data_IF_709936159821
#
_entry.id   IF_709936159821
#
_cell.length_a   1.000
_cell.length_b   1.000
_cell.length_c   1.000
_cell.angle_alpha   90.00
_cell.angle_beta   90.00
_cell.angle_gamma   90.00
#
_symmetry.space_group_name_H-M   'P 1'
#
loop_
_entity.id
_entity.type
_entity.pdbx_description
1 polymer ?
#
# COMPACT_ATOMS: atom_id res chain seq x y z
N UNK A 1 -32.91 9.62 -8.62
CA UNK A 1 -33.06 10.34 -7.41
C UNK A 1 -31.51 11.11 -8.03
N UNK A 2 -31.41 12.03 -7.63
CA UNK A 2 -29.87 12.85 -7.64
C UNK A 2 -29.18 12.28 -6.40
N UNK A 3 -27.67 11.40 -6.96
CA UNK A 3 -27.26 10.87 -5.91
C UNK A 3 -26.74 11.76 -4.58
N UNK A 4 -26.88 11.02 -3.66
CA UNK A 4 -26.69 12.06 -2.19
C UNK A 4 -25.26 12.12 -2.25
N UNK A 5 -25.11 13.51 -2.29
CA UNK A 5 -23.68 13.88 -2.12
C UNK A 5 -23.21 13.40 -0.61
N UNK A 6 -21.65 12.31 -0.77
CA UNK A 6 -21.02 12.04 1.12
C UNK A 6 -20.65 13.11 1.40
N UNK A 7 -21.04 13.56 2.60
CA UNK A 7 -20.29 14.46 3.61
C UNK A 7 -19.07 13.85 4.31
N UNK A 8 -17.99 14.55 4.65
CA UNK A 8 -16.78 14.06 5.72
C UNK A 8 -17.57 13.45 7.18
N UNK A 9 -18.90 13.89 7.16
CA UNK A 9 -19.76 13.60 8.60
C UNK A 9 -20.55 12.06 8.50
N UNK A 10 -20.74 11.46 7.28
CA UNK A 10 -21.57 10.47 6.66
C UNK A 10 -19.87 9.36 7.07
N UNK A 11 -19.19 10.04 7.05
CA UNK A 11 -17.86 8.88 6.66
C UNK A 11 -17.36 8.59 8.76
N UNK A 12 -17.10 9.53 9.08
CA UNK A 12 -16.87 9.75 10.31
C UNK A 12 -17.86 8.82 11.06
N UNK A 13 -19.20 8.70 10.80
CA UNK A 13 -20.05 7.80 11.28
C UNK A 13 -19.96 6.82 10.81
N UNK A 14 -19.47 6.33 9.96
CA UNK A 14 -19.74 4.85 9.31
C UNK A 14 -17.95 4.76 9.96
N UNK A 15 -17.07 5.09 10.17
CA UNK A 15 -15.93 4.43 11.26
C UNK A 15 -16.28 4.33 12.38
N UNK A 16 -16.80 5.06 12.66
CA UNK A 16 -17.55 4.93 14.53
C UNK A 16 -18.67 3.82 15.06
N UNK A 17 -19.07 3.44 13.64
CA UNK A 17 -20.10 2.00 13.46
C UNK A 17 -19.28 0.93 13.61
N UNK A 18 -18.10 1.02 12.59
CA UNK A 18 -17.47 -0.29 12.30
C UNK A 18 -16.33 -0.70 12.91
N UNK A 19 -16.10 0.03 13.80
CA UNK A 19 -14.74 -0.67 14.94
C UNK A 19 -13.61 0.27 14.48
N UNK A 20 -12.46 -0.37 15.36
CA UNK A 20 -11.10 0.10 15.78
C UNK A 20 -10.20 0.03 14.33
N UNK A 21 -9.73 1.00 13.72
CA UNK A 21 -8.61 1.25 12.67
C UNK A 21 -7.46 0.88 13.08
N UNK A 22 -6.73 0.19 12.12
CA UNK A 22 -5.35 0.11 12.68
C UNK A 22 -4.69 0.63 11.61
N UNK A 23 -3.32 1.41 12.53
CA UNK A 23 -2.61 2.40 11.70
C UNK A 23 -1.84 1.78 10.78
N UNK A 24 -2.44 2.29 9.36
CA UNK A 24 -1.40 1.52 8.05
C UNK A 24 -0.29 2.54 7.63
N UNK A 25 -0.11 4.04 8.32
CA UNK A 25 1.27 4.24 8.06
C UNK A 25 2.08 3.95 9.10
N UNK A 26 1.60 3.85 10.55
CA UNK A 26 2.74 3.06 11.76
C UNK A 26 3.42 2.05 11.22
N UNK A 27 2.60 0.91 10.36
CA UNK A 27 3.13 -0.57 10.21
C UNK A 27 3.95 -0.38 9.46
N UNK A 28 4.10 0.37 8.45
CA UNK A 28 4.97 0.49 7.26
C UNK A 28 6.23 1.26 7.66
N UNK A 29 6.38 1.72 8.98
CA UNK A 29 7.10 2.55 9.16
C UNK A 29 7.80 2.22 10.35
N UNK A 30 8.03 0.63 10.32
CA UNK A 30 8.45 -0.26 11.42
C UNK A 30 9.83 0.09 11.63
N UNK A 31 10.70 0.70 10.74
CA UNK A 31 12.27 1.15 11.11
C UNK A 31 12.35 2.03 12.21
N UNK A 32 11.45 3.00 13.16
CA UNK A 32 11.53 4.16 13.79
C UNK A 32 10.87 3.06 15.36
N UNK A 33 10.30 2.18 15.51
CA UNK A 33 9.68 2.01 16.77
C UNK A 33 9.73 0.94 17.95
N UNK A 34 11.24 0.11 17.41
CA UNK A 34 12.04 -0.87 18.28
C UNK A 34 13.18 -0.28 19.25
N UNK A 35 13.71 0.84 19.11
CA UNK A 35 14.61 1.66 20.20
C UNK A 35 13.88 2.95 20.83
N UNK A 36 13.86 2.16 22.27
CA UNK A 36 13.65 2.99 23.42
C UNK A 36 12.35 4.17 23.62
N UNK A 37 11.75 3.29 24.41
CA UNK A 37 11.07 4.14 25.74
C UNK A 37 12.42 3.42 26.85
N UNK A 38 13.23 3.99 27.13
CA UNK A 38 14.38 3.83 28.35
C UNK A 38 14.95 4.57 28.46
N UNK A 39 15.90 5.70 28.69
CA UNK A 39 16.48 6.43 29.04
C UNK A 39 17.36 6.79 28.23
N UNK A 40 17.12 8.95 28.90
CA UNK A 40 17.76 9.77 28.60
C UNK A 40 19.46 9.63 29.02
N UNK A 41 20.23 9.23 27.93
CA UNK A 41 21.81 10.28 28.13
C UNK A 41 22.45 10.10 27.16
N UNK A 42 22.91 11.61 26.95
CA UNK A 42 23.60 12.23 25.81
C UNK A 42 24.89 11.53 26.04
N UNK A 43 25.69 10.64 24.93
CA UNK A 43 26.68 10.39 24.18
C UNK A 43 26.95 10.45 22.68
N UNK A 44 27.58 11.38 21.94
CA UNK A 44 28.08 11.64 20.46
C UNK A 44 29.07 10.36 20.62
N UNK A 45 28.21 9.49 19.74
CA UNK A 45 28.77 8.72 19.00
C UNK A 45 28.33 9.06 17.26
N UNK A 46 29.72 8.35 16.45
CA UNK A 46 28.97 8.84 15.15
C UNK A 46 28.47 7.98 14.53
N UNK A 47 27.67 7.81 13.57
CA UNK A 47 26.43 7.24 13.03
C UNK A 47 26.86 5.97 12.64
N UNK A 48 26.74 4.56 13.03
CA UNK A 48 27.03 3.38 12.83
C UNK A 48 26.67 3.00 11.77
N UNK A 49 27.56 2.61 10.67
CA UNK A 49 27.09 2.16 9.04
C UNK A 49 26.72 0.89 9.42
N UNK A 50 25.80 0.55 9.90
CA UNK A 50 25.42 -1.04 10.66
C UNK A 50 23.54 -1.69 10.70
N UNK A 51 22.96 -0.15 10.66
CA UNK A 51 21.29 -0.59 11.06
C UNK A 51 20.63 -0.04 9.94
N UNK A 52 20.64 -0.66 8.62
CA UNK A 52 19.36 -0.70 7.32
C UNK A 52 18.38 -1.24 7.71
N UNK A 53 17.19 -0.18 7.84
CA UNK A 53 15.87 -0.50 8.31
C UNK A 53 14.80 -1.68 7.43
N UNK A 54 14.77 -2.43 7.83
CA UNK A 54 13.84 -3.81 6.62
C UNK A 54 12.71 -2.72 5.92
N UNK A 55 12.74 -3.25 5.04
CA UNK A 55 11.68 -2.46 4.34
C UNK A 55 9.98 -3.56 4.37
N UNK A 56 9.58 -2.56 4.68
CA UNK A 56 7.64 -3.05 4.92
C UNK A 56 7.23 -4.09 3.48
N UNK A 57 6.77 -4.81 4.05
CA UNK A 57 5.62 -5.93 2.99
C UNK A 57 4.44 -5.66 3.49
N UNK A 58 3.56 -4.92 2.12
CA UNK A 58 2.38 -4.78 1.61
C UNK A 58 2.31 -6.33 0.95
N UNK A 59 1.09 -7.10 1.45
CA UNK A 59 1.26 -8.41 1.19
C UNK A 59 0.19 -8.26 -0.04
N UNK A 60 0.00 -9.05 -1.01
CA UNK A 60 -1.65 -8.66 -1.76
C UNK A 60 -2.45 -9.78 -2.02
N UNK A 61 -3.61 -10.37 -1.52
CA UNK A 61 -3.91 -10.92 -1.43
C UNK A 61 -4.88 -10.79 -3.36
N UNK A 62 -4.78 -11.67 -4.33
CA UNK A 62 -4.96 -11.85 -5.34
C UNK A 62 -5.39 -12.74 -5.95
N UNK A 63 -6.26 -13.13 -6.66
CA UNK A 63 -6.99 -14.67 -7.22
C UNK A 63 -6.38 -14.15 -9.04
N UNK A 64 -7.15 -13.52 -9.29
CA UNK A 64 -6.17 -13.41 -11.36
C UNK A 64 -5.99 -11.54 -11.07
N UNK A 65 -5.55 -11.64 -12.45
CA UNK A 65 -4.79 -10.59 -12.88
C UNK A 65 -5.02 -10.28 -14.40
N UNK A 66 -5.57 -9.28 -15.06
CA UNK A 66 -4.92 -9.05 -16.63
C UNK A 66 -4.40 -9.61 -17.13
N UNK A 67 -2.93 -9.67 -16.60
CA UNK A 67 -1.79 -9.91 -17.38
C UNK A 67 -1.48 -11.47 -17.05
N UNK A 68 -1.72 -12.25 -16.65
CA UNK A 68 -1.85 -13.24 -15.56
C UNK A 68 -2.78 -14.57 -15.73
N UNK A 69 -4.13 -14.04 -15.96
CA UNK A 69 -5.35 -14.53 -15.91
C UNK A 69 -5.40 -14.99 -14.20
N UNK A 70 -6.25 -16.48 -14.26
CA UNK A 70 -5.71 -17.09 -12.52
C UNK A 70 -5.17 -16.89 -12.39
N UNK A 71 -4.42 -16.64 -11.10
CA UNK A 71 -3.19 -16.91 -10.94
C UNK A 71 -3.46 -18.01 -9.29
N UNK A 72 -3.93 -18.13 -9.02
CA UNK A 72 -5.00 -19.27 -7.67
C UNK A 72 -5.78 -19.25 -7.94
N UNK A 73 -6.01 -21.25 -8.49
CA UNK A 73 -7.37 -21.70 -8.67
C UNK A 73 -8.14 -21.89 -7.16
N UNK A 74 -7.57 -22.22 -6.04
CA UNK A 74 -7.38 -22.47 -5.08
C UNK A 74 -7.84 -22.04 -4.04
N UNK A 75 -8.19 -20.40 -4.45
CA UNK A 75 -8.16 -19.18 -3.66
C UNK A 75 -8.64 -19.47 -2.75
N UNK A 76 -8.17 -19.44 -1.30
CA UNK A 76 -8.83 -19.13 0.16
C UNK A 76 -8.11 -17.73 0.61
N UNK A 77 -8.98 -16.72 0.37
CA UNK A 77 -8.60 -15.20 1.12
C UNK A 77 -8.19 -15.24 2.02
N UNK A 78 -8.65 -16.09 3.44
CA UNK A 78 -8.10 -15.78 4.86
C UNK A 78 -7.28 -16.70 4.80
N UNK A 79 -6.90 -17.83 4.41
CA UNK A 79 -5.91 -18.56 4.84
C UNK A 79 -4.34 -18.05 4.44
N UNK A 80 -4.64 -17.25 2.61
CA UNK A 80 -3.75 -16.33 2.76
C UNK A 80 -2.71 -15.26 3.48
N UNK A 81 -4.28 -14.66 3.98
CA UNK A 81 -4.13 -14.02 4.58
C UNK A 81 -3.65 -14.11 6.32
N UNK A 82 -3.86 -14.77 6.82
CA UNK A 82 -3.44 -15.68 8.13
C UNK A 82 -1.67 -16.27 8.00
N UNK A 83 -1.48 -16.67 6.41
CA UNK A 83 -0.30 -17.02 6.27
C UNK A 83 0.83 -15.71 6.10
N UNK A 84 0.59 -14.89 4.98
CA UNK A 84 1.17 -13.44 5.17
C UNK A 84 1.52 -12.82 6.50
N UNK A 85 0.32 -12.56 7.70
CA UNK A 85 0.76 -12.55 8.64
C UNK A 85 1.49 -13.43 9.50
N UNK A 86 1.28 -14.38 9.65
CA UNK A 86 2.08 -15.46 10.47
C UNK A 86 4.18 -15.00 9.72
N UNK A 87 4.29 -14.73 8.57
CA UNK A 87 5.31 -14.70 7.61
C UNK A 87 6.08 -13.08 7.87
N UNK A 88 5.36 -12.32 8.73
CA UNK A 88 5.89 -11.17 8.79
C UNK A 88 5.71 -10.01 7.93
N UNK A 89 4.41 -10.42 6.95
CA UNK A 89 4.05 -9.06 6.32
C UNK A 89 3.29 -8.25 7.06
N UNK A 90 3.72 -6.59 6.66
CA UNK A 90 3.08 -5.37 7.62
C UNK A 90 1.93 -4.96 7.32
N UNK A 91 1.25 -5.25 6.11
CA UNK A 91 0.10 -4.71 5.85
C UNK A 91 -0.31 -5.67 4.98
N UNK A 92 -1.81 -5.68 4.61
CA UNK A 92 -2.44 -6.87 3.15
C UNK A 92 -3.00 -5.81 2.07
N UNK A 93 -2.90 -5.90 1.16
CA UNK A 93 -3.58 -5.38 -0.35
C UNK A 93 -4.79 -6.26 -0.39
N UNK A 94 -6.28 -5.66 -0.16
CA UNK A 94 -6.85 -7.17 -1.07
C UNK A 94 -7.71 -6.54 -1.80
N UNK A 95 -8.09 -7.04 -3.46
CA UNK A 95 -7.87 -6.86 -4.53
C UNK A 95 -9.93 -6.91 -4.44
N UNK A 96 -10.38 -6.05 -4.74
CA UNK A 96 -12.10 -6.05 -4.21
C UNK A 96 -12.73 -5.72 -5.57
N UNK A 97 -12.22 -5.20 -7.09
CA UNK A 97 -12.52 -5.51 -8.15
C UNK A 97 -12.84 -6.80 -8.63
N UNK A 98 -13.96 -6.84 -9.28
CA UNK A 98 -14.97 -8.30 -9.44
C UNK A 98 -14.11 -8.92 -10.93
N UNK A 99 -14.23 -7.74 -11.84
CA UNK A 99 -14.31 -7.93 -13.33
C UNK A 99 -12.73 -8.07 -13.79
N UNK A 100 -11.75 -7.13 -13.04
CA UNK A 100 -10.52 -7.75 -13.89
C UNK A 100 -9.69 -8.71 -12.82
N UNK A 101 -9.72 -8.40 -11.80
CA UNK A 101 -9.07 -8.85 -10.55
C UNK A 101 -9.75 -10.45 -9.75
N UNK A 102 -11.27 -10.68 -9.89
CA UNK A 102 -12.08 -11.97 -9.29
C UNK A 102 -11.90 -11.45 -8.23
N UNK A 103 -11.59 -10.04 -7.73
CA UNK A 103 -12.13 -9.75 -6.47
C UNK A 103 -13.40 -10.17 -6.08
N UNK A 104 -13.35 -9.16 -4.62
CA UNK A 104 -14.59 -8.95 -3.78
C UNK A 104 -14.92 -8.55 -2.63
N UNK A 105 -15.86 -7.26 -2.07
CA UNK A 105 -15.66 -6.76 -0.80
C UNK A 105 -15.48 -7.79 0.26
N UNK A 106 -16.17 -9.38 0.07
CA UNK A 106 -16.25 -9.97 1.26
C UNK A 106 -15.17 -10.40 1.58
N UNK A 107 -14.23 -10.52 0.43
CA UNK A 107 -12.86 -11.14 1.11
C UNK A 107 -12.24 -10.10 2.29
N UNK A 108 -12.61 -8.56 2.01
CA UNK A 108 -12.19 -7.67 2.84
C UNK A 108 -12.59 -7.68 4.12
N UNK A 109 -13.98 -8.14 4.21
CA UNK A 109 -14.70 -8.62 5.39
C UNK A 109 -14.29 -9.79 6.28
N UNK A 110 -13.85 -10.35 5.09
CA UNK A 110 -13.73 -12.09 5.79
C UNK A 110 -12.24 -11.87 6.51
N UNK A 111 -11.27 -11.59 5.85
CA UNK A 111 -9.73 -11.09 5.90
C UNK A 111 -9.96 -10.38 7.58
N UNK A 112 -10.26 -8.96 7.42
CA UNK A 112 -10.35 -8.09 8.30
C UNK A 112 -10.93 -8.96 9.62
N UNK A 113 -12.14 -9.82 9.47
CA UNK A 113 -12.52 -10.84 11.23
C UNK A 113 -11.18 -11.48 11.32
N UNK A 114 -10.42 -11.83 10.78
CA UNK A 114 -9.28 -13.27 10.48
C UNK A 114 -8.18 -12.66 11.21
N UNK A 115 -6.92 -11.69 10.92
CA UNK A 115 -6.40 -10.97 10.71
C UNK A 115 -6.04 -9.51 11.29
N UNK A 116 -4.77 -9.42 12.03
CA UNK A 116 -4.96 -8.26 12.87
C UNK A 116 -3.94 -7.04 11.81
N UNK A 117 -3.16 -7.37 10.93
CA UNK A 117 -2.60 -6.37 10.25
C UNK A 117 -3.36 -5.32 9.39
N UNK A 118 -2.95 -4.17 8.81
CA UNK A 118 -3.82 -3.24 8.02
C UNK A 118 -4.14 -3.65 6.87
N UNK A 119 -5.52 -3.20 6.48
CA UNK A 119 -6.05 -3.92 5.08
C UNK A 119 -6.11 -2.53 4.28
N UNK A 120 -5.42 -2.38 2.74
CA UNK A 120 -5.87 -1.81 2.03
C UNK A 120 -6.57 -2.23 1.10
N UNK A 121 -7.94 -1.76 0.71
CA UNK A 121 -8.39 -1.69 -0.45
C UNK A 121 -8.16 -1.39 -1.81
N UNK A 122 -7.55 -2.21 -2.61
CA UNK A 122 -7.12 -2.54 -3.63
C UNK A 122 -8.31 -2.59 -4.98
N UNK A 123 -8.63 -1.00 -5.29
CA UNK A 123 -9.67 -1.20 -6.43
C UNK A 123 -9.33 -0.02 -7.39
N UNK A 124 -10.44 -0.24 -8.01
CA UNK A 124 -10.59 1.41 -9.02
C UNK A 124 -11.13 2.53 -8.46
N UNK A 125 -11.04 3.11 -7.47
CA UNK A 125 -11.86 3.87 -6.77
C UNK A 125 -11.91 5.47 -7.77
N UNK A 126 -13.18 5.61 -8.34
CA UNK A 126 -14.18 6.76 -8.99
C UNK A 126 -14.87 7.28 -9.07
N UNK A 127 -15.46 6.66 -7.48
CA UNK A 127 -16.66 7.02 -7.22
C UNK A 127 -16.55 7.46 -5.75
N UNK A 128 -17.10 8.80 -4.92
CA UNK A 128 -16.60 8.69 -3.25
C UNK A 128 -17.72 8.08 -2.59
N UNK A 129 -18.72 7.18 -2.83
CA UNK A 129 -18.97 5.76 -2.79
C UNK A 129 -18.36 4.91 -2.00
N UNK A 130 -17.53 4.77 -3.08
CA UNK A 130 -16.53 3.75 -2.86
C UNK A 130 -15.49 3.93 -1.59
N UNK A 131 -15.36 4.93 -1.39
CA UNK A 131 -14.53 5.17 0.01
C UNK A 131 -15.56 5.35 1.07
N UNK A 132 -16.94 5.25 1.55
CA UNK A 132 -17.82 4.64 2.62
C UNK A 132 -17.61 3.35 2.29
N UNK A 133 -17.48 2.86 0.83
CA UNK A 133 -18.20 1.40 1.25
C UNK A 133 -16.88 1.08 1.69
N UNK A 134 -15.33 1.08 1.79
CA UNK A 134 -13.86 0.84 2.14
C UNK A 134 -14.18 1.22 3.42
N UNK A 135 -14.90 1.91 4.39
CA UNK A 135 -14.98 1.90 5.93
C UNK A 135 -15.58 1.06 5.85
N UNK A 136 -17.30 0.69 5.37
CA UNK A 136 -17.88 -0.21 5.53
C UNK A 136 -17.74 -1.72 5.52
N UNK A 137 -17.14 -2.03 5.10
CA UNK A 137 -16.04 -3.11 4.77
C UNK A 137 -14.83 -3.46 5.50
N UNK A 138 -14.42 -2.22 6.27
CA UNK A 138 -13.00 -2.76 6.50
C UNK A 138 -11.50 -2.26 6.63
N UNK A 139 -11.83 -1.50 5.33
CA UNK A 139 -10.26 -1.12 5.45
C UNK A 139 -9.94 0.23 6.04
N UNK A 140 -8.70 -0.01 6.68
CA UNK A 140 -7.87 1.07 7.06
C UNK A 140 -7.14 1.93 5.91
N UNK A 141 -6.79 1.62 4.58
CA UNK A 141 -6.38 2.09 3.72
C UNK A 141 -6.98 1.99 2.33
N UNK A 142 -7.11 2.98 1.13
CA UNK A 142 -7.25 3.22 -0.33
C UNK A 142 -6.45 3.46 -1.03
N UNK A 143 -6.70 3.04 -2.33
CA UNK A 143 -6.22 3.17 -3.48
C UNK A 143 -6.44 4.26 -4.18
N UNK A 144 -5.35 5.83 -4.91
CA UNK A 144 -6.20 6.32 -5.67
C UNK A 144 -5.03 6.33 -6.56
N UNK A 145 -5.61 5.87 -7.92
CA UNK A 145 -4.63 6.05 -9.52
C UNK A 145 -5.10 7.11 -9.66
N UNK A 146 -3.70 7.86 -9.65
CA UNK A 146 -3.91 9.37 -10.88
C UNK A 146 -3.71 9.32 -12.36
N UNK A 147 -3.40 8.27 -12.82
CA UNK A 147 -3.40 7.89 -14.33
C UNK A 147 -5.20 8.05 -14.19
N UNK A 148 -5.89 7.88 -13.68
CA UNK A 148 -7.19 7.46 -13.73
C UNK A 148 -8.76 8.65 -13.16
N UNK A 149 -7.78 9.67 -12.59
CA UNK A 149 -8.67 10.37 -12.03
C UNK A 149 -8.40 12.06 -12.11
N UNK A 150 -9.40 13.11 -12.75
CA UNK A 150 -8.89 14.33 -12.80
C UNK A 150 -8.05 14.85 -11.74
N UNK A 151 -7.75 16.21 -11.26
CA UNK A 151 -7.17 16.65 -10.28
C UNK A 151 -7.93 16.93 -9.15
N UNK A 152 -9.21 17.61 -9.73
CA UNK A 152 -10.48 17.52 -9.09
C UNK A 152 -11.06 16.62 -8.25
N UNK A 153 -11.26 15.45 -8.37
CA UNK A 153 -11.11 14.29 -8.01
C UNK A 153 -9.93 13.56 -7.06
N UNK A 154 -9.23 13.23 -7.47
CA UNK A 154 -7.90 12.88 -6.82
C UNK A 154 -7.72 14.08 -5.78
N UNK A 155 -7.84 14.99 -5.62
CA UNK A 155 -7.74 16.22 -4.36
C UNK A 155 -9.10 15.81 -3.41
N UNK A 156 -10.33 15.80 -3.96
CA UNK A 156 -11.68 15.92 -3.18
C UNK A 156 -11.37 14.35 -2.82
N UNK A 157 -11.13 13.09 -2.88
CA UNK A 157 -11.27 11.66 -2.78
C UNK A 157 -10.24 11.28 -1.90
N UNK A 158 -9.10 12.30 -1.89
CA UNK A 158 -8.06 12.05 -0.67
C UNK A 158 -8.17 12.96 0.04
N UNK A 159 -8.81 14.27 0.44
CA UNK A 159 -9.40 15.16 1.72
C UNK A 159 -10.40 14.19 2.07
N UNK A 160 -11.56 13.44 1.64
CA UNK A 160 -12.63 12.43 1.95
C UNK A 160 -12.11 11.54 2.52
N UNK A 161 -11.16 10.98 1.95
CA UNK A 161 -10.95 9.56 2.92
C UNK A 161 -9.38 10.01 4.07
N UNK A 162 -8.81 10.99 3.97
CA UNK A 162 -8.00 11.25 5.10
C UNK A 162 -8.76 12.18 5.80
N UNK A 163 -9.59 12.51 5.97
CA UNK A 163 -10.38 13.15 6.77
C UNK A 163 -11.37 12.23 7.43
N UNK A 164 -11.53 11.22 6.72
CA UNK A 164 -12.27 10.17 8.20
C UNK A 164 -11.11 9.64 8.15
N UNK A 165 -9.97 9.66 8.30
CA UNK A 165 -8.76 8.78 9.17
C UNK A 165 -8.46 7.76 8.24
N UNK A 166 -8.38 7.69 7.15
CA UNK A 166 -8.28 6.42 6.16
C UNK A 166 -6.51 6.97 5.45
N UNK A 167 -6.33 5.73 5.60
CA UNK A 167 -4.72 6.41 4.89
C UNK A 167 -5.21 5.68 3.24
N UNK A 168 -4.41 6.65 2.27
CA UNK A 168 -4.45 6.61 1.16
C UNK A 168 -3.06 6.65 0.42
N UNK A 169 -2.91 5.49 -0.51
CA UNK A 169 -1.84 4.77 -1.34
C UNK A 169 -2.24 5.77 -2.29
N UNK A 170 -1.31 6.59 -2.75
CA UNK A 170 -1.39 7.93 -4.10
C UNK A 170 -0.94 6.66 -5.24
N UNK A 171 -0.97 5.82 -6.46
CA UNK A 171 -0.34 5.81 -6.95
C UNK A 171 0.00 6.73 -8.65
N UNK A 172 1.25 6.15 -8.71
CA UNK A 172 1.70 7.12 -10.10
C UNK A 172 2.89 5.64 -11.03
N UNK A 173 2.77 6.30 -12.49
CA UNK A 173 3.68 5.42 -12.89
C UNK A 173 4.67 5.82 -13.91
N UNK A 174 4.65 8.03 -13.75
CA UNK A 174 5.41 8.47 -14.39
C UNK A 174 5.23 9.87 -13.85
N UNK A 175 6.37 10.87 -14.17
CA UNK A 175 6.59 11.94 -13.34
C UNK A 175 5.52 13.09 -13.59
N UNK A 176 5.24 13.19 -14.69
CA UNK A 176 3.43 13.87 -14.94
C UNK A 176 2.57 13.59 -13.93
N UNK A 177 2.51 12.26 -13.82
CA UNK A 177 1.59 11.56 -12.30
C UNK A 177 2.35 12.41 -11.08
N UNK A 178 3.32 12.03 -10.69
CA UNK A 178 3.83 12.56 -10.01
C UNK A 178 4.21 13.60 -9.29
N UNK A 179 3.87 14.31 -10.12
CA UNK A 179 3.94 15.68 -10.10
C UNK A 179 2.25 16.45 -9.83
N UNK A 180 1.37 15.76 -10.42
CA UNK A 180 0.29 15.79 -10.23
C UNK A 180 -0.34 15.55 -8.65
N UNK A 181 0.04 14.26 -8.05
CA UNK A 181 -0.09 13.75 -6.76
C UNK A 181 0.28 14.48 -5.94
N UNK A 182 2.05 15.22 -6.33
CA UNK A 182 2.43 16.01 -4.94
C UNK A 182 1.42 17.44 -4.79
N UNK A 183 1.03 17.66 -5.93
CA UNK A 183 -0.11 18.56 -5.44
C UNK A 183 -0.71 18.68 -4.11
N UNK A 184 -1.50 17.68 -4.27
CA UNK A 184 -2.16 17.10 -2.45
C UNK A 184 -1.48 16.77 -1.39
N UNK A 185 0.16 16.79 -1.27
CA UNK A 185 0.71 16.49 -0.60
C UNK A 185 0.33 15.38 -0.02
N UNK A 186 0.27 14.23 -0.70
CA UNK A 186 0.18 12.85 0.18
C UNK A 186 1.14 12.06 1.04
N UNK A 187 0.71 11.23 2.06
CA UNK A 187 1.75 10.89 3.00
C UNK A 187 2.54 9.69 2.50
N UNK A 188 1.53 9.31 1.40
CA UNK A 188 2.06 7.96 0.49
C UNK A 188 2.33 7.83 -0.91
N UNK A 189 3.24 7.48 -1.32
CA UNK A 189 2.97 7.48 -2.85
C UNK A 189 3.39 5.95 -2.87
N UNK A 190 3.03 5.43 -3.96
CA UNK A 190 2.86 4.24 -4.73
C UNK A 190 3.46 4.31 -6.15
N UNK A 191 4.67 3.90 -6.34
CA UNK A 191 5.48 3.66 -7.62
C UNK A 191 4.89 2.62 -8.49
N UNK A 192 4.54 2.31 -9.65
CA UNK A 192 3.92 1.42 -10.00
C UNK A 192 4.67 0.95 -11.08
N UNK A 193 5.53 -0.35 -11.03
CA UNK A 193 6.56 -0.29 -12.14
C UNK A 193 6.10 -1.25 -13.64
N UNK A 194 4.47 -1.25 -13.25
CA UNK A 194 3.49 -1.98 -14.82
C UNK A 194 3.35 -0.87 -15.75
N UNK A 195 4.05 -0.79 -16.68
CA UNK A 195 3.31 0.45 -17.43
C UNK A 195 1.81 -0.06 -18.17
N UNK A 196 0.68 0.26 -17.49
CA UNK A 196 -1.04 0.06 -17.94
C UNK A 196 -1.46 -0.32 -18.94
N UNK A 197 -0.88 0.65 -20.75
CA UNK A 197 -0.66 0.11 -21.44
C UNK A 197 -0.22 -0.82 -22.44
N UNK A 198 0.95 -1.45 -21.91
CA UNK A 198 1.91 -2.48 -22.39
C UNK A 198 2.05 -3.64 -21.44
N UNK A 199 1.66 -3.84 -20.28
CA UNK A 199 1.82 -4.34 -19.21
C UNK A 199 3.21 -4.92 -19.20
N UNK A 200 4.25 -3.72 -19.67
CA UNK A 200 5.79 -3.82 -19.19
C UNK A 200 6.51 -3.84 -18.17
N UNK A 201 7.02 -4.59 -17.41
CA UNK A 201 7.83 -4.04 -15.19
C UNK A 201 9.00 -3.49 -16.11
N UNK A 202 9.25 -2.46 -15.38
CA UNK A 202 10.79 -1.97 -15.26
C UNK A 202 11.08 -1.46 -13.94
N UNK A 203 11.91 -1.94 -13.03
CA UNK A 203 12.15 -1.39 -11.73
C UNK A 203 12.93 0.08 -11.94
N UNK A 204 13.08 0.29 -12.91
CA UNK A 204 14.09 1.85 -13.29
C UNK A 204 12.81 2.93 -13.20
N UNK A 205 11.64 2.65 -13.28
CA UNK A 205 10.63 3.50 -12.73
C UNK A 205 10.35 3.87 -11.54
N UNK A 206 10.55 3.09 -10.79
CA UNK A 206 10.87 3.84 -9.10
C UNK A 206 12.16 4.31 -8.95
N UNK A 207 13.27 3.70 -9.49
CA UNK A 207 14.19 4.94 -9.25
C UNK A 207 14.32 6.37 -9.65
N UNK A 208 13.99 6.23 -11.30
CA UNK A 208 13.57 7.66 -11.82
C UNK A 208 12.83 8.92 -10.61
N UNK A 209 11.74 8.14 -10.35
CA UNK A 209 10.67 8.57 -9.27
C UNK A 209 11.06 9.44 -8.19
N UNK A 210 11.93 7.84 -7.54
CA UNK A 210 12.68 8.57 -6.02
C UNK A 210 13.57 9.61 -6.24
N UNK A 211 14.48 9.66 -7.84
CA UNK A 211 15.56 10.98 -7.44
C UNK A 211 14.74 11.80 -7.68
N UNK A 212 13.35 12.17 -8.36
CA UNK A 212 12.60 13.27 -8.35
C UNK A 212 12.18 13.57 -7.16
N UNK A 213 11.29 12.69 -6.65
CA UNK A 213 10.49 12.29 -5.58
C UNK A 213 11.52 13.02 -3.96
N UNK A 214 12.98 12.97 -3.67
CA UNK A 214 13.60 13.63 -2.74
C UNK A 214 15.09 14.15 -3.62
N UNK A 215 14.99 15.12 -4.18
CA UNK A 215 16.00 15.59 -5.09
C UNK A 215 17.63 16.22 -3.77
N UNK A 216 16.45 16.43 -2.64
CA UNK A 216 17.75 16.55 -1.71
C UNK A 216 17.26 16.03 -0.14
N UNK A 217 18.37 15.96 0.76
CA UNK A 217 18.02 15.89 2.14
C UNK A 217 17.70 16.76 3.28
N UNK A 218 17.08 17.58 2.53
CA UNK A 218 15.79 18.70 3.59
C UNK A 218 14.76 18.87 3.38
N UNK A 219 14.21 18.26 2.45
CA UNK A 219 12.46 17.97 2.25
C UNK A 219 12.27 17.65 3.99
N UNK A 220 11.43 18.40 4.07
CA UNK A 220 10.48 18.56 5.10
C UNK A 220 9.18 17.69 5.14
N UNK A 221 9.38 16.24 5.76
CA UNK A 221 8.46 15.60 5.77
C UNK A 221 8.01 14.91 3.83
N UNK A 222 8.53 13.95 3.50
CA UNK A 222 8.82 13.89 2.37
C UNK A 222 7.50 12.44 2.39
N UNK A 223 7.00 12.15 1.56
CA UNK A 223 5.86 10.95 1.71
C UNK A 223 6.38 9.85 1.99
N UNK A 224 6.12 8.71 2.11
CA UNK A 224 6.31 7.44 2.36
C UNK A 224 6.53 6.28 0.81
N UNK A 225 7.87 6.25 0.13
CA UNK A 225 7.72 5.70 -0.77
C UNK A 225 7.08 4.00 -1.07
N UNK A 226 6.41 3.75 -1.47
CA UNK A 226 6.24 2.19 -1.97
C UNK A 226 6.62 1.75 -3.60
N UNK A 227 6.95 0.86 -4.06
CA UNK A 227 7.43 0.10 -5.22
C UNK A 227 6.42 -0.96 -4.85
N UNK A 228 5.42 -0.81 -6.55
CA UNK A 228 4.74 -2.05 -6.80
C UNK A 228 4.88 -2.31 -8.40
N UNK A 229 5.11 -3.69 -8.28
CA UNK A 229 4.36 -4.91 -9.12
C UNK A 229 6.73 -5.10 -9.87
N UNK A 230 6.88 -6.18 -10.12
CA UNK A 230 7.99 -6.47 -10.80
C UNK A 230 8.96 -7.16 -9.51
N UNK A 231 8.59 -7.38 -8.48
CA UNK A 231 9.54 -7.60 -7.84
C UNK A 231 9.52 -8.93 -6.90
N UNK A 232 10.37 -9.51 -7.44
CA UNK A 232 10.48 -11.30 -7.53
C UNK A 232 11.87 -11.72 -6.19
N UNK A 233 12.68 -11.45 -6.12
CA UNK A 233 13.60 -11.25 -5.53
C UNK A 233 14.31 -10.52 -4.32
N UNK A 234 15.08 -10.95 -3.28
CA UNK A 234 15.69 -10.25 -2.28
C UNK A 234 16.49 -9.03 -3.01
N UNK A 235 17.25 -9.44 -4.18
CA UNK A 235 17.86 -8.24 -4.75
C UNK A 235 17.08 -7.01 -5.74
N UNK A 236 15.93 -7.49 -5.66
CA UNK A 236 14.93 -6.28 -6.51
C UNK A 236 14.82 -5.89 -5.43
N UNK A 237 14.33 -6.10 -4.01
CA UNK A 237 13.87 -5.59 -2.53
C UNK A 237 15.24 -4.31 -2.40
N UNK A 238 16.53 -4.87 -2.32
CA UNK A 238 17.49 -3.93 -2.08
C UNK A 238 17.70 -3.11 -2.72
N UNK A 239 17.73 -2.93 -4.49
CA UNK A 239 18.04 -2.25 -5.34
C UNK A 239 16.36 -1.35 -4.97
N UNK A 240 15.58 -1.02 -4.62
CA UNK A 240 14.08 -0.71 -4.53
C UNK A 240 14.92 0.29 -3.34
N UNK A 241 15.31 -0.48 -2.13
CA UNK A 241 15.47 0.17 -0.52
C UNK A 241 16.59 1.12 -1.11
N UNK A 242 17.26 0.75 -1.97
CA UNK A 242 18.56 2.16 -2.57
C UNK A 242 18.20 3.32 -2.59
N UNK A 243 17.23 3.15 -3.51
CA UNK A 243 17.01 4.39 -4.14
C UNK A 243 15.80 5.17 -2.77
N UNK A 244 15.23 4.71 -1.87
CA UNK A 244 14.52 5.17 -0.80
C UNK A 244 12.94 4.81 -0.74
N UNK A 245 12.79 3.51 -1.57
CA UNK A 245 11.50 2.85 -1.11
C UNK A 245 11.67 2.52 0.42
N UNK A 246 10.42 2.87 1.27
CA UNK A 246 10.16 1.84 2.90
C UNK A 246 9.68 0.97 2.91
N UNK A 247 8.55 0.63 1.60
CA UNK A 247 7.77 -0.29 1.30
C UNK A 247 7.95 -0.86 0.29
N UNK A 248 7.13 -2.17 0.02
CA UNK A 248 6.91 -2.67 -1.68
C UNK A 248 5.64 -3.50 -1.18
N UNK A 249 5.12 -3.36 -2.13
CA UNK A 249 3.83 -4.10 -2.39
C UNK A 249 3.63 -5.27 -3.46
N UNK A 250 3.63 -6.43 -2.85
CA UNK A 250 4.00 -7.74 -3.81
C UNK A 250 2.44 -8.60 -3.60
N UNK A 251 2.38 -9.03 -4.60
CA UNK A 251 1.10 -10.31 -5.24
C UNK A 251 1.84 -11.21 -5.66
N UNK A 252 2.20 -11.17 -7.12
CA UNK A 252 2.19 -12.53 -8.06
C UNK A 252 2.95 -13.24 -7.71
N UNK A 253 4.21 -12.76 -7.41
CA UNK A 253 5.53 -13.61 -6.98
C UNK A 253 5.39 -14.48 -5.64
N UNK A 254 4.54 -13.73 -4.57
CA UNK A 254 3.57 -14.36 -3.62
C UNK A 254 2.80 -15.51 -4.19
N UNK A 255 1.98 -15.30 -4.88
CA UNK A 255 0.80 -16.88 -5.02
C UNK A 255 1.33 -17.39 -6.06
N UNK A 256 2.49 -17.09 -6.91
CA UNK A 256 2.71 -18.37 -7.44
C UNK A 256 4.08 -19.20 -6.92
N UNK A 257 4.44 -18.87 -5.36
CA UNK A 257 5.50 -19.50 -4.89
C UNK A 257 4.71 -20.52 -4.37
N UNK A 258 5.52 -22.12 -3.79
CA UNK A 258 4.92 -23.31 -3.31
C UNK A 258 4.89 -22.98 -1.51
N UNK A 259 5.79 -21.69 -1.28
CA UNK A 259 5.58 -22.12 0.19
C UNK A 259 5.68 -20.19 0.09
N UNK A 260 4.60 -19.74 1.01
CA UNK A 260 4.15 -18.18 0.78
C UNK A 260 5.33 -17.84 1.93
N UNK A 261 5.25 -18.67 2.95
CA UNK A 261 5.82 -17.83 4.44
C UNK A 261 7.41 -17.94 3.66
N UNK A 262 8.24 -18.74 2.75
CA UNK A 262 9.56 -18.58 2.78
C UNK A 262 10.02 -18.14 1.64
N UNK A 263 8.56 -17.77 0.62
CA UNK A 263 8.95 -16.51 0.10
C UNK A 263 8.82 -15.36 0.48
N UNK A 264 7.82 -15.03 1.22
CA UNK A 264 8.24 -13.80 2.23
C UNK A 264 9.22 -13.47 3.17
N UNK A 265 9.90 -14.51 3.70
CA UNK A 265 10.88 -14.27 4.39
C UNK A 265 12.27 -14.01 3.52
N UNK A 266 12.49 -14.65 2.21
CA UNK A 266 13.24 -14.45 1.25
C UNK A 266 13.49 -12.82 1.22
N UNK A 267 12.21 -11.85 0.66
CA UNK A 267 11.77 -11.12 0.23
C UNK A 267 12.29 -9.88 1.64
N UNK A 268 11.82 -10.01 2.47
CA UNK A 268 12.11 -9.24 4.05
C UNK A 268 13.17 -8.98 4.04
N UNK A 269 13.95 -10.67 4.31
CA UNK A 269 15.20 -10.97 4.51
C UNK A 269 15.18 -11.24 6.06
N UNK A 270 14.57 -11.96 6.61
CA UNK A 270 13.86 -13.02 7.90
C UNK A 270 14.93 -14.09 7.69
#
# INVERSE_FOLDING_TARGET
MPARLIATGDLRDALLEHGERRDFLAALNIGRSRGNEAQNELKSEPPNVGSYGSVALIAEVKKASPSAGVICPDFDPVNIAKEYEAAGASCLSVLTDEKFFQGSLDYLRQIRAAVKLPLLRKDFIIDERQILEAIEWGADAILLIVAILSDEQLEKFHTLATGAGLAVLVEVHDEAELDRAMKISPALIGVNNRNLKNFKVDLATTERLAAKLFPSPVTRHPPLLVAESGIHSRADVERLRQCGAKAILVGESLMKGRDIGTKIRELIGL
#
